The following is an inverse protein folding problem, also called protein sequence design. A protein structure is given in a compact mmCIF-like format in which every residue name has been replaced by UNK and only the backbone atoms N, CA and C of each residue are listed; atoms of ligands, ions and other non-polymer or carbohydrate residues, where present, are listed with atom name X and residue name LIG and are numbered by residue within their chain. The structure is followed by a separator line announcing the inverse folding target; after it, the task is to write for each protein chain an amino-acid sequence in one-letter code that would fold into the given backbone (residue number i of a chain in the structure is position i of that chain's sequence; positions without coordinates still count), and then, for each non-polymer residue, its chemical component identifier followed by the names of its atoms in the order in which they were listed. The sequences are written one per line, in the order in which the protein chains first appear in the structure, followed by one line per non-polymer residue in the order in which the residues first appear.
data_IF_090638495118
#
_entry.id   IF_090638495118
#
_cell.length_a   1.000
_cell.length_b   1.000
_cell.length_c   1.000
_cell.angle_alpha   90.00
_cell.angle_beta   90.00
_cell.angle_gamma   90.00
#
_symmetry.space_group_name_H-M   'P 1'
#
loop_
_entity.id
_entity.type
_entity.pdbx_description
1 polymer ?
#
# COMPACT_ATOMS: atom_id res chain seq x y z
N UNK A 1 29.28 -47.76 -19.53
CA UNK A 1 27.63 -46.71 -18.55
C UNK A 1 28.18 -44.90 -18.75
N UNK A 2 27.74 -44.89 -19.51
CA UNK A 2 27.64 -43.32 -20.18
C UNK A 2 26.88 -42.49 -19.36
N UNK A 3 27.43 -41.61 -18.34
CA UNK A 3 26.38 -41.18 -17.61
C UNK A 3 26.22 -40.05 -18.16
N UNK A 4 24.58 -39.88 -18.43
CA UNK A 4 24.19 -38.38 -18.63
C UNK A 4 24.07 -37.65 -17.66
N UNK A 5 24.55 -36.63 -17.24
CA UNK A 5 24.70 -35.58 -16.56
C UNK A 5 23.93 -34.76 -16.91
N UNK A 6 22.20 -34.49 -17.12
CA UNK A 6 21.85 -33.36 -17.73
C UNK A 6 21.83 -32.47 -16.93
N UNK A 7 21.95 -31.04 -17.57
CA UNK A 7 22.65 -30.09 -17.19
C UNK A 7 21.36 -29.54 -16.10
N UNK A 8 22.13 -29.03 -15.68
CA UNK A 8 20.96 -27.85 -14.94
C UNK A 8 20.28 -27.31 -15.60
N UNK A 9 18.40 -27.74 -15.11
CA UNK A 9 17.84 -27.09 -15.30
C UNK A 9 17.85 -25.38 -15.60
N UNK A 10 17.52 -24.49 -16.99
CA UNK A 10 17.88 -22.98 -16.65
C UNK A 10 16.55 -22.36 -15.68
N UNK A 11 17.17 -21.65 -15.22
CA UNK A 11 15.88 -20.67 -14.19
C UNK A 11 15.02 -20.15 -14.88
N UNK A 12 13.65 -20.74 -14.82
CA UNK A 12 12.44 -20.14 -14.81
C UNK A 12 12.23 -18.38 -14.61
N UNK A 13 12.96 -18.17 -13.65
CA UNK A 13 12.45 -16.47 -12.83
C UNK A 13 13.03 -15.51 -13.89
N UNK A 14 12.11 -14.89 -13.59
CA UNK A 14 12.20 -13.06 -14.63
C UNK A 14 12.28 -12.25 -13.66
N UNK A 15 12.72 -12.15 -12.74
CA UNK A 15 12.16 -11.14 -11.43
C UNK A 15 14.05 -9.94 -11.53
N UNK A 16 13.33 -8.83 -11.04
CA UNK A 16 13.98 -7.89 -10.81
C UNK A 16 14.26 -7.84 -9.17
N UNK A 17 15.55 -8.14 -9.01
CA UNK A 17 15.64 -8.37 -7.73
C UNK A 17 16.25 -7.46 -6.80
N UNK A 18 16.88 -6.20 -7.42
CA UNK A 18 16.47 -4.99 -6.85
C UNK A 18 16.94 -4.00 -7.60
N UNK A 19 16.98 -2.50 -7.64
CA UNK A 19 16.87 -1.66 -8.35
C UNK A 19 18.29 -0.62 -6.96
N UNK A 20 19.57 -0.37 -8.22
CA UNK A 20 20.66 1.09 -7.39
C UNK A 20 20.10 1.90 -8.16
N UNK A 21 19.66 3.10 -7.86
CA UNK A 21 20.33 4.35 -7.72
C UNK A 21 21.21 5.08 -6.83
N UNK A 22 22.21 6.03 -7.47
CA UNK A 22 22.76 6.97 -7.02
C UNK A 22 21.60 7.56 -5.27
N UNK A 23 21.84 7.98 -4.49
CA UNK A 23 20.91 8.33 -3.16
C UNK A 23 20.72 9.73 -3.11
N UNK A 24 22.15 10.51 -3.49
CA UNK A 24 21.93 11.87 -3.84
C UNK A 24 20.70 12.22 -4.74
N UNK A 25 20.68 11.38 -6.32
CA UNK A 25 19.01 11.72 -6.86
C UNK A 25 17.59 11.38 -6.07
N UNK A 26 18.13 10.65 -4.94
CA UNK A 26 16.64 10.19 -4.31
C UNK A 26 16.50 11.20 -3.02
N UNK A 27 14.87 10.59 -2.90
CA UNK A 27 14.29 10.88 -1.56
C UNK A 27 13.40 10.51 -0.78
N UNK A 28 13.75 8.76 -1.02
CA UNK A 28 13.30 7.99 -0.36
C UNK A 28 13.91 6.51 -1.49
N UNK A 29 14.01 5.79 -0.24
CA UNK A 29 13.98 4.21 -0.61
C UNK A 29 14.02 3.76 -2.23
N UNK A 30 14.24 2.67 -3.32
CA UNK A 30 13.31 2.53 -4.15
C UNK A 30 12.71 1.36 -3.90
N UNK A 31 11.13 1.33 -4.53
CA UNK A 31 10.27 0.08 -3.99
C UNK A 31 10.04 -0.80 -5.19
N UNK A 32 10.34 -2.21 -5.42
CA UNK A 32 9.21 -2.95 -6.08
C UNK A 32 8.40 -3.58 -5.58
N UNK A 33 7.69 -3.50 -6.21
CA UNK A 33 6.22 -4.52 -5.89
C UNK A 33 6.29 -5.77 -6.95
N UNK A 34 6.46 -6.99 -6.47
CA UNK A 34 6.91 -7.78 -7.66
C UNK A 34 5.55 -8.27 -7.95
N UNK A 35 4.09 -7.91 -7.10
CA UNK A 35 2.92 -8.57 -7.79
C UNK A 35 2.17 -7.33 -8.66
N UNK A 36 2.51 -5.91 -8.49
CA UNK A 36 2.11 -5.17 -9.76
C UNK A 36 2.71 -5.14 -10.53
N UNK A 37 4.38 -5.71 -10.27
CA UNK A 37 5.51 -5.98 -11.49
C UNK A 37 5.65 -3.63 -11.68
N UNK A 38 5.88 -3.40 -10.61
CA UNK A 38 6.58 -1.52 -10.50
C UNK A 38 7.34 -1.47 -9.50
N UNK A 39 8.15 -0.55 -10.30
CA UNK A 39 9.13 0.16 -9.23
C UNK A 39 8.99 1.69 -9.33
N UNK A 40 8.83 1.94 -7.76
CA UNK A 40 8.51 3.16 -7.40
C UNK A 40 10.29 3.64 -6.76
N UNK A 41 10.00 4.90 -7.60
CA UNK A 41 11.43 5.75 -7.53
C UNK A 41 11.07 7.21 -7.14
N UNK A 42 11.27 7.29 -6.09
CA UNK A 42 11.52 8.70 -5.08
C UNK A 42 12.54 9.65 -5.63
N UNK A 43 12.09 10.56 -5.83
CA UNK A 43 13.55 11.50 -7.00
C UNK A 43 14.00 12.86 -6.31
N UNK A 44 14.78 13.18 -6.17
CA UNK A 44 15.05 14.27 -6.11
C UNK A 44 13.98 14.79 -7.57
N UNK A 45 13.40 16.48 -7.45
CA UNK A 45 12.88 17.54 -9.06
C UNK A 45 14.13 16.93 -9.64
N UNK A 46 15.83 17.85 -9.34
CA UNK A 46 16.54 17.71 -10.31
C UNK A 46 16.82 16.31 -10.87
N UNK A 47 16.52 15.12 -10.15
CA UNK A 47 17.30 13.36 -10.80
C UNK A 47 15.61 13.53 -11.58
N UNK A 48 14.37 13.90 -11.50
CA UNK A 48 13.46 13.97 -11.96
C UNK A 48 13.78 14.88 -13.23
N UNK A 49 14.30 15.99 -13.67
CA UNK A 49 14.06 16.46 -14.81
C UNK A 49 15.26 16.12 -15.68
N UNK A 50 16.59 15.77 -14.86
CA UNK A 50 17.79 15.33 -15.56
C UNK A 50 17.76 13.78 -15.85
N UNK A 51 16.63 12.91 -15.58
CA UNK A 51 16.26 11.84 -15.62
C UNK A 51 18.11 10.90 -14.72
N UNK A 52 17.43 9.54 -14.96
CA UNK A 52 18.61 8.36 -14.01
C UNK A 52 19.17 7.36 -14.82
N UNK A 53 20.04 6.70 -13.89
CA UNK A 53 20.57 5.37 -14.68
C UNK A 53 20.62 4.18 -13.39
N UNK A 54 19.39 3.37 -13.72
CA UNK A 54 19.31 2.31 -12.73
C UNK A 54 19.48 1.15 -12.74
N UNK A 55 20.77 0.64 -11.99
CA UNK A 55 21.24 -0.57 -12.09
C UNK A 55 20.39 -1.50 -11.28
N UNK A 56 20.04 -2.74 -12.18
CA UNK A 56 19.49 -3.64 -11.67
C UNK A 56 19.90 -5.09 -11.50
N UNK A 57 19.83 -5.63 -10.11
CA UNK A 57 19.96 -7.12 -10.49
C UNK A 57 18.61 -7.67 -10.80
N UNK A 58 19.19 -8.99 -11.24
CA UNK A 58 18.13 -9.91 -11.88
C UNK A 58 18.12 -11.06 -11.52
N UNK A 59 17.09 -11.96 -11.73
CA UNK A 59 17.23 -13.47 -11.35
C UNK A 59 18.56 -14.10 -11.76
N UNK A 60 19.22 -14.49 -11.91
CA UNK A 60 20.12 -15.25 -12.20
C UNK A 60 19.78 -15.37 -13.53
N UNK A 61 20.76 -15.72 -14.62
CA UNK A 61 20.55 -15.96 -15.98
C UNK A 61 19.26 -15.07 -16.90
N UNK A 62 18.77 -14.40 -16.24
CA UNK A 62 18.04 -13.49 -17.22
C UNK A 62 18.19 -12.09 -17.39
N UNK A 63 18.07 -11.64 -18.43
CA UNK A 63 18.33 -10.17 -19.11
C UNK A 63 16.89 -9.26 -18.98
N UNK A 64 17.47 -7.70 -19.56
CA UNK A 64 16.64 -6.95 -19.43
C UNK A 64 16.82 -6.04 -20.30
N UNK A 65 15.49 -5.53 -20.86
CA UNK A 65 15.18 -4.31 -21.76
C UNK A 65 14.53 -3.34 -21.26
N UNK A 66 14.71 -2.18 -21.26
CA UNK A 66 16.43 -1.31 -22.00
C UNK A 66 17.04 -2.33 -20.56
N UNK A 67 18.55 -2.29 -20.97
CA UNK A 67 19.59 -2.78 -20.44
C UNK A 67 19.83 -1.71 -18.94
N UNK A 68 20.24 -2.87 -18.22
CA UNK A 68 20.49 -1.88 -16.73
C UNK A 68 21.84 -1.16 -17.11
N UNK A 69 21.84 0.03 -16.19
CA UNK A 69 22.05 1.65 -16.95
C UNK A 69 21.43 2.29 -17.40
N UNK A 70 20.96 1.75 -18.17
CA UNK A 70 20.66 3.11 -19.47
C UNK A 70 19.65 3.92 -18.88
N UNK A 71 20.63 5.07 -19.51
CA UNK A 71 19.56 6.57 -19.27
C UNK A 71 18.14 6.53 -19.43
N UNK A 72 16.81 6.72 -18.39
CA UNK A 72 15.69 6.76 -18.44
C UNK A 72 15.84 8.48 -18.21
N UNK A 73 14.29 8.82 -18.50
CA UNK A 73 13.84 10.09 -18.56
C UNK A 73 12.74 10.13 -18.16
N UNK A 74 11.99 11.49 -17.93
CA UNK A 74 10.27 11.46 -17.10
C UNK A 74 9.73 12.43 -18.04
N UNK A 75 10.34 12.72 -19.04
CA UNK A 75 9.71 14.15 -19.77
C UNK A 75 8.89 14.06 -20.92
N UNK A 76 8.39 12.33 -21.37
CA UNK A 76 7.65 11.65 -21.97
C UNK A 76 6.16 11.21 -21.37
N UNK A 77 5.38 11.18 -22.51
CA UNK A 77 3.69 10.74 -22.44
C UNK A 77 3.94 9.13 -22.17
N UNK A 78 5.11 8.60 -22.50
CA UNK A 78 5.66 7.22 -22.34
C UNK A 78 5.94 6.57 -21.24
N UNK A 79 5.25 5.40 -20.62
CA UNK A 79 5.37 5.01 -20.05
C UNK A 79 7.10 4.16 -19.57
N UNK A 80 7.62 4.35 -18.58
CA UNK A 80 9.02 3.88 -18.82
C UNK A 80 9.12 2.09 -18.27
N UNK A 81 9.53 1.16 -19.05
CA UNK A 81 9.09 -0.43 -18.55
C UNK A 81 10.32 -1.00 -18.74
N UNK A 82 10.51 -1.59 -18.18
CA UNK A 82 11.67 -2.71 -18.14
C UNK A 82 11.26 -4.25 -18.39
N UNK A 83 11.45 -5.02 -19.47
CA UNK A 83 11.14 -6.06 -19.83
C UNK A 83 11.99 -7.22 -19.37
N UNK A 84 11.88 -7.91 -18.70
CA UNK A 84 12.65 -8.97 -17.54
C UNK A 84 12.08 -10.60 -18.48
N UNK A 85 13.50 -10.83 -19.23
CA UNK A 85 13.23 -12.66 -19.68
C UNK A 85 14.17 -13.53 -18.93
N UNK A 86 13.48 -14.20 -18.51
CA UNK A 86 14.11 -15.79 -18.18
C UNK A 86 15.46 -16.07 -18.52
N UNK A 87 16.16 -16.78 -17.66
CA UNK A 87 17.59 -17.46 -18.35
C UNK A 87 16.78 -18.80 -19.56
N UNK A 88 15.74 -19.58 -19.34
CA UNK A 88 15.22 -20.26 -20.34
C UNK A 88 14.02 -19.81 -21.51
N UNK A 89 14.16 -17.86 -21.66
CA UNK A 89 13.68 -17.36 -22.58
C UNK A 89 11.95 -17.65 -22.55
N UNK A 90 11.44 -18.82 -21.93
CA UNK A 90 10.13 -19.28 -21.52
C UNK A 90 8.92 -18.24 -20.88
N UNK A 91 9.52 -17.39 -19.96
CA UNK A 91 9.17 -16.53 -19.10
C UNK A 91 9.56 -15.17 -19.21
N UNK A 92 8.36 -13.80 -19.72
CA UNK A 92 8.85 -12.72 -19.32
C UNK A 92 7.97 -12.15 -18.23
N UNK A 93 8.73 -10.58 -17.70
CA UNK A 93 7.75 -10.19 -16.47
C UNK A 93 8.12 -8.80 -17.11
N UNK A 94 7.27 -8.28 -17.15
CA UNK A 94 7.30 -6.29 -17.79
C UNK A 94 6.50 -5.55 -16.26
N UNK A 95 7.83 -4.65 -15.78
CA UNK A 95 8.04 -4.23 -14.71
C UNK A 95 8.12 -2.22 -15.39
N UNK A 96 6.91 -1.46 -14.92
CA UNK A 96 6.57 -0.18 -14.69
C UNK A 96 7.03 0.66 -13.73
N UNK A 97 7.97 1.57 -14.23
CA UNK A 97 8.44 2.71 -13.50
C UNK A 97 7.64 3.22 -12.97
N UNK A 98 7.15 4.08 -11.91
CA UNK A 98 6.51 5.03 -11.26
C UNK A 98 7.11 6.12 -10.73
N UNK A 99 6.92 7.31 -10.72
CA UNK A 99 8.08 8.30 -9.91
C UNK A 99 6.49 9.06 -9.37
N UNK A 100 7.68 9.07 -7.72
CA UNK A 100 6.76 10.41 -7.25
C UNK A 100 7.41 11.50 -6.76
N UNK A 101 6.73 12.39 -7.06
CA UNK A 101 6.91 13.86 -7.73
C UNK A 101 6.03 14.44 -5.66
N UNK A 102 7.31 14.59 -4.82
CA UNK A 102 6.77 14.45 -3.24
C UNK A 102 6.53 16.32 -3.28
N UNK A 103 4.89 16.56 -3.25
CA UNK A 103 4.58 17.92 -3.25
C UNK A 103 3.14 18.48 -2.83
N UNK A 104 2.17 17.04 -3.62
CA UNK A 104 0.43 17.13 -3.11
C UNK A 104 -0.07 15.87 -2.36
N UNK A 105 -0.32 16.53 -1.52
CA UNK A 105 -0.83 15.31 0.04
C UNK A 105 -1.91 15.57 -0.30
N UNK A 106 -3.14 15.33 -1.09
CA UNK A 106 -4.14 15.80 -1.46
C UNK A 106 -4.70 14.21 -2.71
N UNK A 107 -5.77 13.53 -1.78
CA UNK A 107 -6.15 12.14 -2.16
C UNK A 107 -7.65 12.32 -2.29
N UNK A 108 -8.11 12.26 -3.85
CA UNK A 108 -9.56 12.63 -3.98
C UNK A 108 -9.99 11.03 -4.18
N UNK A 109 -9.44 10.03 -4.75
CA UNK A 109 -10.32 8.77 -4.91
C UNK A 109 -10.44 8.62 -6.15
N UNK A 110 -10.79 9.48 -7.23
CA UNK A 110 -11.70 9.70 -8.32
C UNK A 110 -10.65 8.21 -9.34
N UNK A 111 -9.75 8.25 -9.33
CA UNK A 111 -9.23 7.05 -10.14
C UNK A 111 -8.46 5.53 -9.31
N UNK A 112 -9.19 4.69 -10.44
CA UNK A 112 -8.88 3.40 -9.70
C UNK A 112 -8.69 2.25 -11.29
N UNK A 113 -7.78 1.64 -10.55
CA UNK A 113 -7.18 0.17 -11.10
C UNK A 113 -7.65 -1.08 -10.94
N UNK A 114 -7.84 -1.68 -11.83
CA UNK A 114 -8.07 -2.79 -11.36
C UNK A 114 -6.91 -4.36 -11.88
N UNK A 115 -7.07 -5.10 -10.72
CA UNK A 115 -5.94 -6.40 -10.68
C UNK A 115 -6.20 -7.07 -12.13
N UNK A 116 -5.56 -7.30 -12.97
CA UNK A 116 -6.30 -8.03 -14.41
C UNK A 116 -6.57 -9.92 -14.39
N UNK A 117 -6.38 -10.39 -13.42
CA UNK A 117 -6.49 -11.71 -13.00
C UNK A 117 -7.65 -11.84 -11.62
N UNK A 118 -7.12 -10.86 -10.78
CA UNK A 118 -8.01 -11.35 -8.98
C UNK A 118 -8.75 -9.94 -9.15
N UNK A 119 -9.12 -9.28 -10.25
CA UNK A 119 -10.24 -8.21 -10.04
C UNK A 119 -9.96 -7.35 -8.89
N UNK A 120 -9.48 -7.67 -7.89
CA UNK A 120 -9.75 -6.14 -6.78
C UNK A 120 -9.12 -4.81 -7.27
N UNK A 121 -9.64 -3.85 -6.81
CA UNK A 121 -9.34 -2.11 -7.49
C UNK A 121 -8.14 -1.82 -6.04
N UNK A 122 -7.71 -0.99 -6.85
CA UNK A 122 -6.97 -0.37 -5.93
C UNK A 122 -6.70 1.41 -6.20
N UNK A 123 -6.41 2.38 -5.51
CA UNK A 123 -6.69 3.63 -6.24
C UNK A 123 -5.24 4.03 -6.70
N UNK A 124 -5.49 5.08 -7.60
CA UNK A 124 -4.42 5.23 -8.93
C UNK A 124 -4.47 7.16 -8.73
N UNK A 125 -3.15 7.60 -8.63
CA UNK A 125 -3.04 9.30 -9.02
C UNK A 125 -2.75 9.58 -10.55
N UNK A 126 -2.65 11.05 -10.73
CA UNK A 126 -2.33 11.03 -12.06
C UNK A 126 -1.12 10.19 -12.88
N UNK A 127 -1.28 9.58 -14.21
CA UNK A 127 -0.11 9.35 -14.35
C UNK A 127 0.17 7.84 -13.84
N UNK A 128 -1.11 7.62 -14.09
CA UNK A 128 -1.13 5.91 -13.10
C UNK A 128 -0.51 5.94 -11.76
N UNK A 129 -0.04 6.95 -11.74
CA UNK A 129 1.12 6.36 -9.74
C UNK A 129 0.02 5.96 -8.91
N UNK A 130 0.81 4.65 -8.56
CA UNK A 130 -0.01 3.72 -7.01
C UNK A 130 0.65 4.26 -5.83
N UNK A 131 0.24 4.90 -4.70
CA UNK A 131 0.99 5.18 -3.63
C UNK A 131 0.21 4.03 -2.56
N UNK A 132 -0.61 3.79 -3.05
CA UNK A 132 -2.19 3.67 -2.51
C UNK A 132 -2.36 1.91 -2.33
N UNK A 133 -2.30 1.33 -1.31
CA UNK A 133 -2.18 -0.32 -1.10
C UNK A 133 -3.39 -1.02 -0.02
N UNK A 134 -3.44 -2.03 0.41
CA UNK A 134 -4.36 -2.60 0.97
C UNK A 134 -4.21 -3.88 0.92
N UNK A 135 -5.16 -4.50 2.13
CA UNK A 135 -5.14 -6.09 2.29
C UNK A 135 -5.62 -6.69 1.09
N UNK A 136 -6.23 -6.60 -0.47
CA UNK A 136 -6.64 -6.98 -1.27
C UNK A 136 -5.25 -7.74 -1.89
N UNK A 137 -4.30 -7.66 -2.27
CA UNK A 137 -3.99 -8.65 -2.77
C UNK A 137 -3.42 -10.05 -1.83
N UNK A 138 -3.68 -10.12 -0.28
CA UNK A 138 -3.58 -11.33 0.44
C UNK A 138 -5.15 -11.97 0.84
N UNK A 139 -6.51 -10.86 0.41
CA UNK A 139 -7.54 -12.22 0.21
C UNK A 139 -7.65 -12.49 -0.70
N UNK A 140 -7.00 -12.11 -1.77
CA UNK A 140 -6.81 -12.47 -3.09
C UNK A 140 -6.50 -13.98 -3.35
N UNK A 141 -5.63 -14.66 -2.00
CA UNK A 141 -5.28 -15.71 -1.98
C UNK A 141 -5.97 -16.81 -1.18
N UNK A 142 -7.16 -16.33 -0.15
CA UNK A 142 -7.94 -17.03 0.59
C UNK A 142 -8.89 -17.31 -0.10
N UNK A 143 -9.12 -17.31 -1.65
CA UNK A 143 -9.89 -17.56 -2.60
C UNK A 143 -11.40 -17.31 -3.11
N UNK A 144 -11.24 -15.61 -2.91
CA UNK A 144 -12.23 -15.18 -3.42
C UNK A 144 -12.48 -14.91 -4.73
N UNK A 145 -13.74 -14.52 -5.08
CA UNK A 145 -14.41 -14.49 -6.51
C UNK A 145 -13.46 -13.58 -7.16
N UNK A 146 -13.14 -13.68 -8.48
CA UNK A 146 -12.46 -12.60 -8.88
C UNK A 146 -13.24 -11.36 -9.84
N UNK A 147 -13.92 -10.72 -8.46
CA UNK A 147 -14.62 -9.13 -8.57
C UNK A 147 -14.55 -8.44 -7.75
N UNK A 148 -14.58 -6.93 -7.72
CA UNK A 148 -14.28 -6.24 -7.01
C UNK A 148 -14.81 -5.87 -5.46
N UNK A 149 -16.49 -6.66 -6.04
CA UNK A 149 -17.42 -6.51 -4.28
C UNK A 149 -17.21 -8.05 -3.60
N UNK A 150 -15.83 -8.21 -4.48
CA UNK A 150 -15.96 -9.93 -2.70
C UNK A 150 -14.55 -9.51 -2.41
N UNK A 151 -13.85 -7.60 -2.47
CA UNK A 151 -13.17 -7.81 -1.94
C UNK A 151 -13.10 -6.66 -0.85
N UNK A 152 -12.43 -6.48 0.19
CA UNK A 152 -13.00 -5.50 1.69
C UNK A 152 -12.56 -3.99 1.10
N UNK A 153 -11.17 -4.14 0.22
CA UNK A 153 -11.24 -2.53 -0.13
C UNK A 153 -11.41 -2.10 -1.73
N UNK A 154 -12.51 -1.36 -1.97
CA UNK A 154 -12.51 -0.57 -3.57
C UNK A 154 -13.23 0.30 -3.69
N UNK A 155 -13.55 0.57 -4.56
CA UNK A 155 -14.77 2.30 -5.29
C UNK A 155 -16.02 1.87 -4.66
N UNK A 156 -16.08 3.51 -4.79
CA UNK A 156 -17.64 3.34 -4.43
C UNK A 156 -17.81 4.69 -5.38
N UNK A 157 -19.73 4.59 -5.64
CA UNK A 157 -19.63 5.73 -6.29
C UNK A 157 -20.56 6.89 -5.59
N UNK A 158 -20.74 6.66 -3.96
CA UNK A 158 -20.79 7.45 -2.60
C UNK A 158 -19.24 8.09 -2.53
N UNK A 159 -19.48 8.81 -3.12
CA UNK A 159 -18.45 10.45 -2.66
C UNK A 159 -18.91 11.37 -2.61
N UNK A 160 -17.93 12.06 -1.98
CA UNK A 160 -18.22 13.31 -1.03
C UNK A 160 -17.94 14.34 -2.33
N UNK A 161 -16.85 14.74 -2.71
CA UNK A 161 -16.34 15.61 -4.03
C UNK A 161 -16.12 14.62 -4.94
N UNK A 162 -17.10 14.04 -5.66
CA UNK A 162 -16.43 14.03 -7.29
C UNK A 162 -17.83 12.12 -7.23
N UNK A 163 -17.84 11.68 -8.19
CA UNK A 163 -18.33 10.81 -8.53
C UNK A 163 -17.51 9.43 -7.49
N UNK A 164 -16.52 9.32 -7.05
CA UNK A 164 -15.65 7.79 -6.47
C UNK A 164 -15.34 8.62 -5.07
N UNK A 165 -15.22 7.44 -4.21
CA UNK A 165 -14.68 7.67 -3.11
C UNK A 165 -13.70 5.86 -2.77
N UNK A 166 -12.81 6.39 -1.48
CA UNK A 166 -12.67 4.30 -0.95
C UNK A 166 -13.62 4.05 -0.20
N UNK A 167 -13.84 2.61 -0.72
CA UNK A 167 -14.98 2.12 0.31
C UNK A 167 -13.97 0.93 0.91
N UNK A 168 -14.31 0.77 2.20
CA UNK A 168 -13.59 -0.22 3.19
C UNK A 168 -15.03 -0.98 3.77
N UNK A 169 -14.94 -2.30 3.60
CA UNK A 169 -15.90 -3.35 3.91
C UNK A 169 -14.99 -4.51 4.86
N UNK A 170 -15.30 -4.46 6.36
CA UNK A 170 -15.38 -5.55 6.65
C UNK A 170 -15.58 -6.75 6.38
N UNK A 171 -15.09 -7.85 5.61
CA UNK A 171 -16.17 -8.81 5.11
C UNK A 171 -15.65 -10.34 5.36
N UNK A 172 -16.46 -11.67 5.81
CA UNK A 172 -16.01 -12.50 6.10
C UNK A 172 -14.92 -13.28 5.65
N UNK A 173 -14.36 -14.12 6.49
CA UNK A 173 -13.09 -14.91 5.97
C UNK A 173 -13.82 -15.87 4.98
N UNK A 174 -13.07 -16.72 3.63
CA UNK A 174 -13.21 -17.82 3.19
C UNK A 174 -13.08 -19.21 4.19
N UNK A 175 -13.64 -20.14 3.58
CA UNK A 175 -13.37 -21.19 4.14
C UNK A 175 -12.17 -21.46 4.35
N UNK A 176 -11.06 -21.22 3.37
CA UNK A 176 -10.08 -21.55 3.20
C UNK A 176 -8.96 -20.68 4.56
N UNK A 177 -9.33 -19.38 4.90
CA UNK A 177 -8.76 -18.61 5.69
C UNK A 177 -8.99 -19.06 7.01
N UNK A 178 -10.04 -19.19 7.28
CA UNK A 178 -11.03 -19.98 8.42
C UNK A 178 -10.13 -20.86 9.16
N UNK A 179 -9.73 -22.24 8.25
CA UNK A 179 -8.75 -23.19 8.66
C UNK A 179 -7.30 -23.22 9.56
N UNK A 180 -6.89 -21.60 9.03
CA UNK A 180 -6.08 -21.23 9.72
C UNK A 180 -5.97 -19.98 10.65
N UNK A 181 -7.53 -19.72 11.11
CA UNK A 181 -8.05 -18.81 11.56
C UNK A 181 -8.50 -17.38 11.76
N UNK A 182 -8.42 -17.28 10.55
CA UNK A 182 -8.70 -16.11 9.99
C UNK A 182 -10.38 -16.24 9.54
N UNK A 183 -11.37 -15.58 10.60
CA UNK A 183 -12.45 -15.37 10.14
C UNK A 183 -13.32 -13.95 9.46
N UNK A 184 -12.37 -12.92 9.61
CA UNK A 184 -12.80 -11.80 9.09
C UNK A 184 -11.72 -11.02 8.25
N UNK A 185 -11.84 -10.28 7.39
CA UNK A 185 -10.82 -9.06 7.53
C UNK A 185 -11.42 -7.73 6.57
N UNK A 186 -10.61 -6.59 7.82
CA UNK A 186 -11.37 -5.88 7.94
C UNK A 186 -10.41 -5.22 6.46
N UNK A 187 -11.51 -4.15 5.98
CA UNK A 187 -11.15 -3.17 4.60
C UNK A 187 -10.03 -2.35 5.02
N UNK A 188 -8.88 -2.32 4.32
CA UNK A 188 -8.05 -1.26 4.86
C UNK A 188 -7.41 -0.84 3.53
N UNK A 189 -6.90 0.63 3.97
CA UNK A 189 -6.21 1.78 2.66
C UNK A 189 -4.90 2.37 3.11
N UNK A 190 -4.21 2.05 2.93
CA UNK A 190 -2.75 3.30 3.39
C UNK A 190 -1.74 2.97 2.21
N UNK A 191 -0.97 4.03 3.03
CA UNK A 191 0.16 4.31 1.70
C UNK A 191 1.49 3.66 2.30
N UNK A 192 1.57 3.06 1.11
CA UNK A 192 2.81 2.29 1.21
C UNK A 192 2.54 1.43 -0.18
N UNK A 193 2.98 -0.13 0.78
CA UNK A 193 3.36 -1.34 -0.39
C UNK A 193 2.86 -2.55 0.48
N UNK A 194 2.42 -3.67 -0.05
CA UNK A 194 1.75 -5.15 0.56
C UNK A 194 3.06 -6.26 -0.39
N UNK A 195 3.51 -6.37 0.58
CA UNK A 195 4.35 -7.20 0.49
C UNK A 195 3.93 -8.93 0.47
N UNK A 196 3.56 -9.30 -0.56
CA UNK A 196 2.83 -10.73 -0.84
C UNK A 196 4.21 -11.84 -0.46
N UNK A 197 5.50 -11.87 -0.44
CA UNK A 197 6.33 -12.64 -0.22
C UNK A 197 6.32 -13.01 1.76
N UNK A 198 5.78 -11.92 2.23
CA UNK A 198 5.32 -12.25 3.70
C UNK A 198 4.31 -12.60 4.34
N UNK A 199 3.00 -12.17 3.46
CA UNK A 199 1.25 -12.47 3.28
C UNK A 199 1.49 -13.79 4.41
N UNK A 200 1.87 -14.60 3.72
CA UNK A 200 1.70 -15.99 4.22
C UNK A 200 2.35 -16.35 5.75
N UNK A 201 3.81 -15.83 5.82
CA UNK A 201 4.95 -16.29 7.05
C UNK A 201 4.69 -14.83 8.10
N UNK A 202 4.06 -14.22 8.23
CA UNK A 202 4.15 -12.73 8.77
C UNK A 202 3.33 -11.85 8.27
N UNK A 203 1.98 -12.24 8.67
CA UNK A 203 0.95 -11.09 7.89
C UNK A 203 1.21 -9.56 8.30
N UNK A 204 1.62 -9.68 9.44
CA UNK A 204 1.47 -8.02 9.83
C UNK A 204 2.95 -7.62 9.41
N UNK A 205 4.39 -8.06 8.71
CA UNK A 205 5.00 -7.47 8.12
C UNK A 205 5.00 -7.32 6.59
N UNK A 206 3.80 -7.98 6.23
CA UNK A 206 3.80 -7.89 4.77
C UNK A 206 2.44 -6.40 4.35
N UNK A 207 2.05 -5.45 5.29
CA UNK A 207 1.58 -4.12 5.46
C UNK A 207 3.11 -3.40 5.64
N UNK A 208 3.90 -2.88 4.44
CA UNK A 208 4.86 -1.78 4.66
C UNK A 208 3.63 -0.53 4.58
N UNK A 209 3.83 0.53 5.25
CA UNK A 209 3.51 1.62 5.48
C UNK A 209 4.83 2.68 5.54
N UNK A 210 4.11 3.42 4.71
CA UNK A 210 4.74 5.31 4.52
C UNK A 210 5.36 5.22 3.17
N UNK A 211 5.26 6.72 2.78
CA UNK A 211 5.83 7.26 1.84
C UNK A 211 6.63 8.15 2.06
N UNK A 212 7.87 8.15 1.78
CA UNK A 212 8.98 9.75 1.53
C UNK A 212 8.04 10.92 1.40
N UNK A 213 8.25 11.70 2.77
CA UNK A 213 7.34 13.07 2.95
C UNK A 213 8.56 14.33 3.25
N UNK A 214 8.24 15.85 2.89
CA UNK A 214 8.93 16.07 2.92
C UNK A 214 8.48 17.90 4.12
N UNK A 215 9.03 18.61 4.51
CA UNK A 215 9.16 19.26 5.57
C UNK A 215 8.42 18.63 6.77
N UNK A 216 7.25 19.43 7.74
CA UNK A 216 6.49 18.94 9.07
C UNK A 216 4.95 19.16 8.52
N UNK A 217 4.24 17.93 8.87
CA UNK A 217 2.22 18.13 8.82
C UNK A 217 2.42 19.10 10.09
N UNK A 218 1.33 19.81 9.68
CA UNK A 218 0.30 20.67 10.84
C UNK A 218 -1.11 19.79 10.93
N UNK A 219 -1.85 19.02 10.14
CA UNK A 219 -3.06 17.98 10.57
C UNK A 219 -3.57 17.43 9.38
N UNK A 220 -3.93 16.20 9.94
CA UNK A 220 -4.53 15.65 8.51
C UNK A 220 -5.79 15.90 8.46
N UNK A 221 -6.42 15.81 7.31
CA UNK A 221 -8.00 16.38 7.13
C UNK A 221 -8.57 15.54 6.01
N UNK A 222 -9.66 15.55 6.16
CA UNK A 222 -10.77 14.74 5.17
C UNK A 222 -12.34 14.40 5.47
N UNK A 223 -12.95 13.40 4.91
CA UNK A 223 -13.93 13.07 5.12
C UNK A 223 -14.40 11.74 5.19
N UNK A 224 -15.41 11.60 6.39
CA UNK A 224 -15.65 10.12 6.35
C UNK A 224 -17.19 9.75 6.68
N UNK A 225 -17.44 8.51 6.01
CA UNK A 225 -18.82 7.84 6.85
C UNK A 225 -18.88 6.84 6.97
N UNK A 226 -19.57 6.03 8.56
CA UNK A 226 -19.19 4.89 9.28
C UNK A 226 -20.53 4.43 9.60
N UNK A 227 -20.31 2.87 9.00
CA UNK A 227 -21.64 2.00 10.08
C UNK A 227 -20.72 1.20 10.26
N UNK A 228 -21.10 0.61 11.61
CA UNK A 228 -20.99 -0.76 12.41
C UNK A 228 -21.96 -1.38 11.73
N UNK A 229 -21.05 -2.77 11.79
CA UNK A 229 -22.01 -4.22 11.58
C UNK A 229 -22.87 -4.63 12.67
N UNK A 230 -23.50 -5.58 12.38
CA UNK A 230 -24.45 -5.66 13.48
C UNK A 230 -23.81 -6.80 14.82
N UNK A 231 -22.93 -7.46 14.53
CA UNK A 231 -21.92 -8.10 15.54
C UNK A 231 -21.25 -8.51 15.75
N UNK A 232 -20.23 -7.34 16.41
CA UNK A 232 -18.60 -7.61 16.72
C UNK A 232 -18.15 -9.30 17.27
N UNK A 233 -17.38 -9.91 16.33
CA UNK A 233 -17.06 -11.00 16.96
C UNK A 233 -15.55 -10.99 17.47
N UNK A 234 -15.22 -11.60 18.21
CA UNK A 234 -13.77 -11.58 18.86
C UNK A 234 -12.81 -12.63 17.91
N UNK A 235 -11.45 -12.87 17.77
CA UNK A 235 -10.78 -13.70 16.54
C UNK A 235 -10.99 -15.19 16.65
N UNK A 236 -11.92 -16.02 17.75
CA UNK A 236 -12.18 -17.04 17.60
C UNK A 236 -13.76 -17.27 17.02
N UNK A 237 -14.34 -15.98 16.43
CA UNK A 237 -15.36 -16.13 15.35
C UNK A 237 -16.82 -16.06 16.77
N UNK A 238 -16.45 -15.71 18.12
CA UNK A 238 -17.58 -15.83 18.78
C UNK A 238 -18.11 -14.23 18.60
N UNK A 239 -19.15 -14.22 19.16
CA UNK A 239 -19.94 -12.84 19.01
C UNK A 239 -19.55 -12.26 20.90
N UNK A 240 -19.65 -10.50 20.96
CA UNK A 240 -18.92 -9.95 21.63
C UNK A 240 -20.41 -9.10 21.61
N UNK A 241 -21.50 -9.44 22.89
CA UNK A 241 -22.90 -8.83 23.02
C UNK A 241 -22.26 -7.37 23.79
N UNK A 242 -23.06 -6.25 22.97
CA UNK A 242 -22.79 -5.06 23.49
C UNK A 242 -21.67 -4.02 23.23
N UNK A 243 -20.57 -4.89 22.53
CA UNK A 243 -19.41 -4.38 21.81
C UNK A 243 -19.70 -3.77 20.27
N UNK A 244 -19.94 -2.95 19.78
CA UNK A 244 -19.74 -1.95 18.70
C UNK A 244 -18.39 -1.40 18.52
N UNK A 245 -18.68 -2.15 16.70
CA UNK A 245 -17.31 -1.53 15.95
C UNK A 245 -17.28 -0.48 15.93
N UNK A 246 -15.98 0.20 15.26
CA UNK A 246 -15.13 1.21 14.75
C UNK A 246 -14.38 1.38 13.92
N UNK A 247 -14.66 2.52 12.92
CA UNK A 247 -13.19 2.33 12.23
C UNK A 247 -12.49 3.40 12.58
N UNK A 248 -10.99 2.83 11.90
CA UNK A 248 -9.69 3.83 12.45
C UNK A 248 -9.23 4.51 11.35
N UNK A 249 -9.08 5.82 11.22
CA UNK A 249 -8.19 6.25 10.40
C UNK A 249 -7.31 7.28 11.16
N UNK A 250 -5.64 7.35 10.79
CA UNK A 250 -4.89 7.99 11.31
C UNK A 250 -3.68 8.23 10.03
N UNK A 251 -3.06 9.49 10.80
CA UNK A 251 -1.69 9.40 9.92
C UNK A 251 -0.28 9.36 10.77
N UNK A 252 0.59 8.94 10.80
CA UNK A 252 2.07 8.94 10.99
C UNK A 252 3.59 9.58 10.27
N UNK A 253 3.64 10.49 10.67
CA UNK A 253 5.07 10.73 10.51
C UNK A 253 6.35 10.44 11.25
N UNK A 254 7.27 9.75 10.62
CA UNK A 254 8.25 8.95 11.48
C UNK A 254 9.34 9.23 10.57
N UNK A 255 10.93 9.27 11.12
CA UNK A 255 12.09 9.06 10.73
C UNK A 255 12.42 7.76 9.41
N UNK A 256 12.78 7.90 8.57
CA UNK A 256 13.07 7.16 7.60
C UNK A 256 14.03 6.80 7.05
N UNK A 257 14.59 5.92 6.06
CA UNK A 257 14.18 6.02 4.86
C UNK A 257 13.69 4.75 5.12
N UNK A 258 13.35 3.43 5.94
CA UNK A 258 12.82 2.11 5.72
C UNK A 258 11.35 3.02 5.97
N UNK A 259 10.77 1.81 5.27
CA UNK A 259 8.74 1.63 5.95
C UNK A 259 8.69 1.21 7.21
N UNK A 260 8.11 1.38 8.05
CA UNK A 260 7.58 0.96 9.24
C UNK A 260 6.10 -0.08 8.68
N UNK A 261 5.97 -0.99 9.45
CA UNK A 261 4.94 -2.12 9.75
C UNK A 261 3.67 -2.29 10.83
N UNK A 262 2.79 -3.05 10.35
CA UNK A 262 1.65 -3.19 11.31
C UNK A 262 2.31 -3.89 12.58
N UNK A 263 3.65 -4.45 13.07
CA UNK A 263 3.89 -4.78 14.08
C UNK A 263 4.94 -3.53 14.94
N UNK A 264 5.04 -2.19 14.28
CA UNK A 264 5.59 -1.27 14.89
C UNK A 264 4.87 0.04 14.28
N UNK A 265 3.79 0.07 13.24
CA UNK A 265 3.33 1.40 13.29
C UNK A 265 2.46 2.59 14.47
N UNK A 266 2.16 1.29 15.63
CA UNK A 266 1.79 2.08 16.48
C UNK A 266 2.87 2.63 17.36
N UNK A 267 3.99 2.30 17.75
CA UNK A 267 4.82 2.16 18.97
C UNK A 267 6.42 2.42 18.63
N UNK A 268 6.54 2.44 17.43
CA UNK A 268 8.19 2.80 16.62
C UNK A 268 8.94 3.68 17.74
N UNK A 269 9.67 3.80 18.06
CA UNK A 269 10.85 5.25 18.42
C UNK A 269 11.19 5.76 16.85
N UNK A 270 11.21 5.62 16.32
CA UNK A 270 11.32 6.26 14.71
C UNK A 270 9.79 7.01 14.63
N UNK A 271 8.61 6.76 15.11
CA UNK A 271 7.90 7.91 15.15
C UNK A 271 8.00 9.33 15.39
N UNK A 272 7.96 10.88 14.76
CA UNK A 272 7.96 11.97 15.10
C UNK A 272 6.60 12.42 15.65
N UNK A 273 5.49 12.42 14.79
CA UNK A 273 4.10 12.60 15.39
C UNK A 273 3.13 11.66 14.89
N UNK A 274 1.68 12.00 15.46
CA UNK A 274 1.04 11.17 15.01
C UNK A 274 -0.50 12.11 14.81
N UNK A 275 -1.64 11.80 14.15
CA UNK A 275 -2.64 12.07 14.06
C UNK A 275 -3.50 11.38 14.10
N UNK A 276 -4.70 10.83 15.14
CA UNK A 276 -5.42 9.55 15.45
C UNK A 276 -6.75 10.71 15.26
N UNK A 277 -7.86 9.92 14.24
CA UNK A 277 -9.30 10.26 14.73
C UNK A 277 -9.75 9.32 15.97
N UNK A 278 -9.88 10.50 17.27
CA UNK A 278 -10.78 10.05 18.28
C UNK A 278 -12.13 9.57 18.04
N UNK A 279 -13.14 9.54 17.45
CA UNK A 279 -14.26 9.37 17.04
C UNK A 279 -15.00 8.69 15.88
N UNK A 280 -14.77 6.84 15.95
CA UNK A 280 -15.05 6.18 15.08
C UNK A 280 -16.09 6.00 14.69
N UNK A 281 -17.02 6.33 16.00
CA UNK A 281 -18.47 5.67 15.88
C UNK A 281 -19.18 5.93 14.07
N UNK A 282 -20.53 5.58 14.46
CA UNK A 282 -21.16 5.73 12.84
C UNK A 282 -21.19 6.87 12.92
N UNK A 283 -21.41 6.77 11.28
CA UNK A 283 -21.27 8.65 11.04
C UNK A 283 -22.47 8.23 9.34
N UNK A 284 -24.53 8.83 9.72
CA UNK A 284 -25.08 8.61 9.01
C UNK A 284 -24.57 9.33 7.51
N UNK A 285 -23.52 10.65 7.67
CA UNK A 285 -23.68 11.72 6.54
C UNK A 285 -22.00 11.56 6.40
N UNK A 286 -21.38 12.06 5.51
CA UNK A 286 -19.93 12.57 5.07
C UNK A 286 -19.62 13.57 6.36
N UNK A 287 -18.83 13.25 7.27
CA UNK A 287 -18.31 14.21 8.26
C UNK A 287 -16.98 14.64 8.06
N UNK A 288 -16.67 16.08 8.31
CA UNK A 288 -15.57 16.05 8.06
C UNK A 288 -14.95 16.29 9.12
N UNK A 289 -13.47 15.46 9.08
CA UNK A 289 -12.01 15.90 10.52
C UNK A 289 -11.24 16.33 9.81
N UNK A 290 -10.40 17.06 11.27
CA UNK A 290 -9.13 17.75 10.89
C UNK A 290 -8.14 17.71 12.37
N UNK A 291 -7.66 17.15 12.22
CA UNK A 291 -6.54 16.36 13.59
C UNK A 291 -5.49 16.62 13.17
N UNK A 292 -5.15 17.91 14.18
CA UNK A 292 -3.31 17.73 14.60
C UNK A 292 -2.58 17.03 14.86
N UNK A 293 -1.49 16.96 13.98
CA UNK A 293 -0.44 16.23 14.35
C UNK A 293 0.47 16.14 16.04
N UNK A 294 -0.27 15.30 16.62
CA UNK A 294 0.91 15.39 17.89
C UNK A 294 2.23 14.92 18.21
N UNK A 295 3.24 16.39 18.21
CA UNK A 295 4.25 16.04 17.84
C UNK A 295 4.92 14.86 19.64
N UNK A 296 5.80 13.74 19.39
CA UNK A 296 6.68 13.63 20.34
C UNK A 296 7.30 14.16 21.03
N UNK A 297 7.54 14.57 22.55
CA UNK A 297 8.26 15.32 23.20
C UNK A 297 10.02 14.85 22.62
N UNK A 298 10.53 16.11 22.33
CA UNK A 298 12.46 15.56 22.17
C UNK A 298 12.83 14.66 20.51
N UNK A 299 11.23 14.60 20.27
CA UNK A 299 11.39 13.70 18.87
C UNK A 299 12.85 14.25 17.96
N UNK A 300 13.43 13.34 17.64
CA UNK A 300 14.72 13.57 16.71
C UNK A 300 14.12 13.26 15.02
N UNK A 301 14.49 14.82 14.47
CA UNK A 301 13.77 14.82 13.27
C UNK A 301 15.09 14.81 12.26
N UNK A 302 15.27 13.30 11.47
CA UNK A 302 16.19 13.19 10.71
C UNK A 302 16.00 13.87 9.30
N UNK A 303 16.68 13.75 8.07
CA UNK A 303 16.73 14.49 6.57
C UNK A 303 15.62 13.30 6.22
N UNK A 304 15.30 12.18 6.24
CA UNK A 304 14.96 11.61 5.50
C UNK A 304 13.40 11.09 6.45
N UNK A 305 12.21 11.70 5.84
CA UNK A 305 10.87 11.73 6.69
C UNK A 305 10.14 10.77 5.66
N UNK A 306 9.09 10.19 6.57
CA UNK A 306 8.14 9.28 6.03
C UNK A 306 7.00 9.32 6.34
N UNK A 307 5.49 9.40 5.40
CA UNK A 307 4.69 9.99 6.17
C UNK A 307 4.01 8.66 6.10
N UNK A 308 3.25 7.84 6.87
CA UNK A 308 1.94 6.90 6.37
C UNK A 308 0.24 7.07 6.82
N UNK A 309 -0.26 7.14 6.07
CA UNK A 309 -1.94 7.67 6.01
C UNK A 309 -2.36 5.68 5.97
N UNK A 310 -3.45 5.74 6.93
CA UNK A 310 -4.03 4.54 7.48
C UNK A 310 -5.73 4.55 7.74
N UNK A 311 -6.07 3.76 6.82
CA UNK A 311 -7.46 3.42 7.26
C UNK A 311 -8.47 2.22 7.27
N UNK A 312 -9.03 1.76 7.97
CA UNK A 312 -9.65 0.50 8.51
C UNK A 312 -11.06 0.57 8.97
N UNK A 313 -11.97 -0.48 8.05
CA UNK A 313 -13.40 -0.46 8.51
C UNK A 313 -13.68 -1.53 10.01
N UNK A 314 -12.46 -1.60 10.40
CA UNK A 314 -12.60 -2.10 12.07
C UNK A 314 -10.73 -1.73 12.47
N UNK A 315 -11.60 -1.10 13.60
CA UNK A 315 -10.44 -0.66 14.54
C UNK A 315 -9.31 -1.73 15.15
N UNK A 316 -10.05 -3.17 14.81
CA UNK A 316 -8.91 -4.07 15.78
C UNK A 316 -8.92 -5.46 15.00
N UNK A 317 -9.29 -4.57 13.60
CA UNK A 317 -9.22 -5.81 12.30
C UNK A 317 -7.55 -6.75 12.44
N UNK A 318 -6.88 -6.07 12.36
CA UNK A 318 -5.49 -6.65 12.43
C UNK A 318 -5.06 -7.96 13.63
N UNK A 319 -6.34 -7.62 14.33
CA UNK A 319 -6.16 -8.92 15.56
C UNK A 319 -7.46 -9.58 15.24
N UNK A 320 -7.91 -9.51 13.85
CA UNK A 320 -9.04 -10.43 13.20
C UNK A 320 -9.95 -10.08 14.35
N UNK A 321 -10.51 -9.15 14.58
CA UNK A 321 -11.67 -8.98 15.58
C UNK A 321 -12.46 -7.62 14.66
N UNK A 322 -13.62 -7.54 14.98
CA UNK A 322 -14.43 -6.43 14.13
C UNK A 322 -15.69 -7.10 14.13
N UNK A 323 -16.78 -6.23 13.62
CA UNK A 323 -18.21 -6.75 13.00
C UNK A 323 -17.60 -6.75 11.36
N UNK A 324 -18.61 -8.08 11.38
CA UNK A 324 -18.82 -8.35 9.20
C UNK A 324 -19.64 -7.34 9.13
N UNK A 325 -19.87 -7.05 8.04
CA UNK A 325 -20.05 -5.21 7.26
C UNK A 325 -20.21 -4.29 7.86
N UNK A 326 -19.04 -4.01 9.21
CA UNK A 326 -18.19 -2.69 8.92
C UNK A 326 -18.16 -2.31 7.55
N UNK A 327 -18.65 -0.82 7.34
CA UNK A 327 -18.85 -0.36 6.30
C UNK A 327 -17.54 1.39 6.72
N UNK A 328 -16.69 1.82 6.32
CA UNK A 328 -15.94 2.72 5.87
C UNK A 328 -15.96 3.30 4.61
N UNK A 329 -16.50 4.97 4.41
CA UNK A 329 -16.35 5.53 3.29
C UNK A 329 -15.25 6.46 3.38
N UNK A 330 -14.08 6.86 2.94
CA UNK A 330 -13.48 7.78 2.95
C UNK A 330 -13.11 8.41 1.45
N UNK A 331 -13.11 10.04 1.86
CA UNK A 331 -12.51 10.99 0.42
C UNK A 331 -11.84 12.32 1.13
N UNK A 332 -11.47 12.93 -0.10
CA UNK A 332 -10.64 13.97 -0.19
C UNK A 332 -9.60 13.74 1.05
N UNK A 333 -9.04 13.14 1.33
CA UNK A 333 -8.14 13.20 2.52
C UNK A 333 -6.68 14.25 2.01
N UNK A 334 -6.38 14.80 2.88
CA UNK A 334 -5.13 15.69 3.22
C UNK A 334 -4.13 15.58 4.39
N UNK A 335 -2.96 15.91 3.91
CA UNK A 335 -2.04 15.87 4.99
C UNK A 335 -1.64 18.34 4.41
N UNK A 336 -1.88 18.72 5.69
CA UNK A 336 -1.94 20.07 5.79
C UNK A 336 -0.43 20.74 6.14
N UNK A 337 0.63 21.14 5.57
CA UNK A 337 1.68 21.30 6.35
C UNK A 337 1.96 22.44 7.14
N UNK A 338 3.18 22.29 7.79
CA UNK A 338 3.23 23.22 8.76
C UNK A 338 4.25 24.22 8.11
N UNK A 339 3.37 25.67 8.05
CA UNK A 339 4.29 26.33 7.97
C UNK A 339 5.70 26.30 7.75
#
# INVERSE_FOLDING_TARGET
MQGCIKDAPQNPEADIESVTVDPHLLTGNVFIDQINRTITLNLTNEAYDSGISPVLTLSRGASVKPASGTLIKFDGDQEIVYDVTSESGENTKRYTVKVVNIGHWDFAFQNWASHPTDKYEYPVEDAGLQLWSSGNPGVALSGVPARSDAYPTRSTTDGYLGTKAAELVTIKGTPLSELIGIRLYAGSLFLGNFNASQAMLNPLAATEFGEPYKGLPKSFTGYYKYSAGPDFINKAGQVQPGVKDKCSIYAVLFNGPDRLNATNIMNSDRIIARADLQDGSDKSSFTRFDIPFVYKQNAVISKNLMMAIVTSSSAEGDQYRGAIGSRLVVDSLRIVPLL
#
